data_IF_932309405493
#
_entry.id   IF_932309405493
#
_cell.length_a   1.000
_cell.length_b   1.000
_cell.length_c   1.000
_cell.angle_alpha   90.00
_cell.angle_beta   90.00
_cell.angle_gamma   90.00
#
_symmetry.space_group_name_H-M   'P 1'
#
loop_
_entity.id
_entity.type
_entity.pdbx_description
1 polymer ?
#
# COMPACT_ATOMS: atom_id res chain seq x y z
N UNK A 1 -23.11 -16.52 -35.30
CA UNK A 1 -21.99 -16.46 -34.71
C UNK A 1 -21.64 -15.87 -32.97
N UNK A 2 -21.67 -16.66 -32.27
CA UNK A 2 -21.99 -16.30 -30.69
C UNK A 2 -20.60 -15.43 -30.66
N UNK A 3 -20.46 -13.89 -30.33
CA UNK A 3 -19.74 -13.62 -29.77
C UNK A 3 -19.42 -13.74 -27.97
N UNK A 4 -18.55 -14.89 -27.65
CA UNK A 4 -18.16 -15.32 -26.61
C UNK A 4 -17.97 -13.72 -25.78
N UNK A 5 -18.24 -13.21 -24.96
CA UNK A 5 -18.05 -11.78 -24.15
C UNK A 5 -17.15 -12.55 -23.01
N UNK A 6 -15.28 -12.67 -23.30
CA UNK A 6 -15.12 -12.85 -22.07
C UNK A 6 -15.41 -12.01 -21.11
N UNK A 7 -16.54 -12.05 -20.02
CA UNK A 7 -16.59 -11.52 -19.15
C UNK A 7 -15.32 -11.48 -18.31
N UNK A 8 -14.33 -9.97 -17.81
CA UNK A 8 -13.50 -10.16 -16.84
C UNK A 8 -13.78 -10.13 -15.64
N UNK A 9 -13.22 -10.81 -14.64
CA UNK A 9 -13.90 -10.47 -12.95
C UNK A 9 -12.53 -9.78 -12.52
N UNK A 10 -12.13 -8.44 -12.57
CA UNK A 10 -11.12 -7.73 -12.05
C UNK A 10 -11.26 -7.55 -10.72
N UNK A 11 -12.71 -7.46 -9.92
CA UNK A 11 -13.20 -7.24 -8.77
C UNK A 11 -12.25 -9.07 -8.21
N UNK A 12 -12.89 -9.64 -8.67
CA UNK A 12 -13.11 -11.28 -8.09
C UNK A 12 -11.31 -11.18 -7.72
N UNK A 13 -10.77 -11.22 -8.99
CA UNK A 13 -9.09 -11.07 -8.55
C UNK A 13 -8.68 -10.30 -8.04
N UNK A 14 -9.06 -9.27 -7.83
CA UNK A 14 -8.53 -8.33 -6.75
C UNK A 14 -8.86 -8.99 -5.68
N UNK A 15 -10.25 -9.28 -5.12
CA UNK A 15 -10.28 -10.42 -3.80
C UNK A 15 -9.54 -11.48 -3.40
N UNK A 16 -9.37 -12.17 -4.65
CA UNK A 16 -8.62 -13.19 -4.09
C UNK A 16 -7.04 -12.98 -4.00
N UNK A 17 -6.70 -11.73 -4.77
CA UNK A 17 -4.76 -11.61 -5.10
C UNK A 17 -4.61 -11.00 -3.61
N UNK A 18 -5.86 -9.98 -2.86
CA UNK A 18 -5.66 -9.50 -1.40
C UNK A 18 -6.19 -10.11 -0.28
N UNK A 19 -7.05 -11.47 -0.66
CA UNK A 19 -7.06 -12.37 0.49
C UNK A 19 -6.05 -13.46 0.77
N UNK A 20 -5.69 -13.93 -0.22
CA UNK A 20 -5.12 -14.93 0.04
C UNK A 20 -3.87 -14.79 1.15
N UNK A 21 -3.46 -14.30 1.15
CA UNK A 21 -2.40 -14.18 2.55
C UNK A 21 -2.67 -14.26 3.72
N UNK A 22 -3.95 -13.36 4.28
CA UNK A 22 -4.56 -13.76 5.27
C UNK A 22 -5.05 -14.66 5.33
N UNK A 23 -5.70 -15.72 4.11
CA UNK A 23 -6.32 -17.60 4.87
C UNK A 23 -4.80 -17.80 4.81
N UNK A 24 -3.73 -17.77 4.27
CA UNK A 24 -2.66 -18.47 4.52
C UNK A 24 -2.31 -18.24 6.09
N UNK A 25 -1.84 -17.21 6.89
CA UNK A 25 -1.48 -16.50 7.82
C UNK A 25 -2.48 -17.08 8.75
N UNK A 26 -3.57 -17.31 8.74
CA UNK A 26 -4.65 -18.16 9.65
C UNK A 26 -4.25 -19.91 9.70
N UNK A 27 -3.83 -20.02 8.74
CA UNK A 27 -3.62 -21.57 8.26
C UNK A 27 -2.09 -21.99 8.88
N UNK A 28 -1.22 -20.92 9.07
CA UNK A 28 0.10 -21.24 9.38
C UNK A 28 0.74 -20.40 10.60
N UNK A 29 -0.28 -19.61 10.91
CA UNK A 29 0.13 -18.85 12.54
C UNK A 29 -0.70 -19.55 13.44
N UNK A 30 -1.58 -20.41 13.17
CA UNK A 30 -2.28 -20.65 14.59
C UNK A 30 -2.63 -21.95 14.98
N UNK A 31 -2.85 -22.25 16.03
CA UNK A 31 -3.08 -23.47 16.68
C UNK A 31 -4.39 -24.04 16.52
N UNK A 32 -4.79 -25.43 16.49
CA UNK A 32 -6.17 -25.86 16.32
C UNK A 32 -6.80 -25.61 17.66
N UNK A 33 -8.17 -26.02 17.51
CA UNK A 33 -8.91 -25.08 16.26
C UNK A 33 -9.26 -23.99 15.74
N UNK A 34 -8.48 -23.26 15.93
CA UNK A 34 -8.51 -21.65 15.73
C UNK A 34 -8.03 -21.48 14.24
N UNK A 35 -7.26 -21.98 13.80
CA UNK A 35 -6.68 -22.53 12.02
C UNK A 35 -7.51 -22.60 11.59
N UNK A 36 -8.35 -24.32 11.45
CA UNK A 36 -9.49 -24.57 11.01
C UNK A 36 -10.24 -23.54 10.49
N UNK A 37 -11.15 -23.28 11.59
CA UNK A 37 -12.02 -22.09 11.44
C UNK A 37 -11.52 -20.85 11.36
N UNK A 38 -10.80 -19.97 11.10
CA UNK A 38 -10.54 -18.78 10.78
C UNK A 38 -10.38 -18.81 9.55
N UNK A 39 -9.70 -20.17 9.08
CA UNK A 39 -9.02 -20.04 7.38
C UNK A 39 -10.53 -20.89 6.65
N UNK A 40 -11.25 -21.90 7.26
CA UNK A 40 -12.70 -22.06 6.20
C UNK A 40 -13.43 -20.51 6.45
N UNK A 41 -13.65 -19.99 7.59
CA UNK A 41 -14.45 -19.09 7.64
C UNK A 41 -14.33 -17.87 6.63
N UNK A 42 -12.75 -17.27 6.66
CA UNK A 42 -12.43 -16.17 5.37
C UNK A 42 -12.30 -16.43 4.21
N UNK A 43 -11.69 -17.89 3.71
CA UNK A 43 -12.46 -18.44 2.72
C UNK A 43 -13.81 -18.39 2.31
N UNK A 44 -14.13 -18.95 3.04
CA UNK A 44 -15.85 -18.66 2.94
C UNK A 44 -16.58 -17.18 2.79
N UNK A 45 -15.96 -16.22 3.23
CA UNK A 45 -16.24 -15.15 3.03
C UNK A 45 -15.61 -14.24 1.81
N UNK A 46 -14.42 -15.02 1.38
CA UNK A 46 -13.86 -14.55 -0.27
C UNK A 46 -14.38 -14.88 -1.36
N UNK A 47 -14.93 -16.36 -0.91
CA UNK A 47 -15.80 -16.62 -1.77
C UNK A 47 -17.06 -16.17 -2.33
N UNK A 48 -17.95 -15.85 -1.08
CA UNK A 48 -18.91 -14.77 -1.01
C UNK A 48 -19.08 -13.98 -1.32
N UNK A 49 -17.84 -13.00 -1.69
CA UNK A 49 -17.57 -11.52 -1.74
C UNK A 49 -17.74 -11.77 -3.66
N UNK A 50 -16.52 -12.61 -3.94
CA UNK A 50 -16.47 -13.07 -5.49
C UNK A 50 -17.77 -13.27 -6.14
N UNK A 51 -18.44 -14.58 -5.48
CA UNK A 51 -19.82 -14.55 -5.88
C UNK A 51 -20.98 -13.29 -6.02
N UNK A 52 -20.87 -12.66 -5.10
CA UNK A 52 -21.52 -11.31 -5.17
C UNK A 52 -21.39 -10.58 -5.77
N UNK A 53 -20.17 -10.33 -6.06
CA UNK A 53 -19.68 -9.00 -7.13
C UNK A 53 -19.69 -9.74 -8.33
N UNK A 54 -20.11 -11.24 -8.63
CA UNK A 54 -20.19 -11.81 -9.96
C UNK A 54 -21.25 -10.72 -11.79
N UNK A 55 -21.78 -9.95 -10.81
CA UNK A 55 -22.78 -9.13 -11.86
C UNK A 55 -21.93 -7.94 -12.15
N UNK A 56 -20.88 -7.88 -11.78
CA UNK A 56 -20.74 -6.72 -12.08
C UNK A 56 -19.26 -6.61 -13.17
N UNK A 57 -19.68 -6.58 -14.31
CA UNK A 57 -19.45 -7.11 -15.50
C UNK A 57 -18.50 -5.81 -15.96
N UNK A 58 -17.15 -5.72 -16.04
CA UNK A 58 -16.16 -4.68 -16.50
C UNK A 58 -15.51 -5.35 -17.69
N UNK A 59 -15.59 -4.95 -18.71
CA UNK A 59 -14.79 -5.58 -20.03
C UNK A 59 -14.18 -4.04 -20.46
N UNK A 60 -13.08 -5.34 -20.84
CA UNK A 60 -11.32 -4.25 -21.13
C UNK A 60 -11.20 -5.24 -22.35
N UNK A 61 -10.55 -4.00 -23.43
CA UNK A 61 -10.61 -5.00 -24.62
C UNK A 61 -8.84 -5.25 -24.52
N UNK A 62 -8.72 -6.11 -25.65
CA UNK A 62 -7.55 -6.99 -25.43
C UNK A 62 -6.23 -5.76 -25.62
N UNK A 63 -6.34 -4.84 -26.16
CA UNK A 63 -5.59 -3.62 -26.73
C UNK A 63 -5.29 -2.76 -25.43
N UNK A 64 -6.53 -2.73 -24.59
CA UNK A 64 -6.53 -1.88 -23.66
C UNK A 64 -5.26 -2.60 -22.51
N UNK A 65 -5.76 -3.72 -22.52
CA UNK A 65 -4.84 -4.74 -21.53
C UNK A 65 -3.79 -5.10 -22.14
N UNK A 66 -3.68 -4.91 -23.01
CA UNK A 66 -2.00 -5.12 -23.50
C UNK A 66 -1.56 -3.69 -23.26
N UNK A 67 -1.64 -2.52 -23.26
CA UNK A 67 -1.23 -1.23 -22.85
C UNK A 67 -1.17 -1.30 -21.39
N UNK A 68 -2.14 -1.63 -20.48
CA UNK A 68 -1.86 -1.71 -19.19
C UNK A 68 -1.03 -3.02 -19.10
N UNK A 69 -0.82 -3.70 -19.59
CA UNK A 69 0.41 -4.67 -19.45
C UNK A 69 1.54 -4.47 -19.96
N UNK A 70 1.88 -3.17 -20.60
CA UNK A 70 3.05 -2.62 -21.20
C UNK A 70 3.36 -1.60 -19.72
N UNK A 71 2.96 -0.97 -19.43
CA UNK A 71 2.90 -0.11 -18.40
C UNK A 71 3.25 -0.74 -17.63
N UNK A 72 2.47 -1.75 -16.72
CA UNK A 72 2.65 -1.95 -15.31
C UNK A 72 4.27 -3.32 -15.73
N UNK A 73 4.69 -3.54 -16.66
CA UNK A 73 5.90 -3.80 -16.97
C UNK A 73 7.33 -3.07 -16.85
N UNK A 74 6.97 -1.83 -18.05
CA UNK A 74 7.79 -0.54 -17.58
C UNK A 74 8.16 0.04 -16.24
N UNK A 75 6.97 0.07 -15.39
CA UNK A 75 6.51 0.74 -14.17
C UNK A 75 7.77 -0.62 -13.23
N UNK A 76 7.70 -1.66 -13.52
CA UNK A 76 8.64 -2.58 -12.59
C UNK A 76 9.89 -2.35 -12.91
N UNK A 77 9.96 -2.40 -14.03
CA UNK A 77 11.62 -2.36 -14.99
C UNK A 77 12.20 -1.33 -14.37
N UNK A 78 11.52 0.21 -14.47
CA UNK A 78 12.28 1.37 -14.43
C UNK A 78 11.82 1.36 -13.07
N UNK A 79 11.07 1.22 -11.80
CA UNK A 79 11.37 1.32 -10.06
C UNK A 79 12.53 0.53 -9.95
N UNK A 80 12.50 -0.52 -10.38
CA UNK A 80 13.83 -1.67 -9.84
C UNK A 80 13.43 -2.19 -8.63
N UNK A 81 11.77 -2.50 -8.15
CA UNK A 81 11.60 -3.03 -7.03
C UNK A 81 11.08 -4.40 -7.06
N UNK A 82 11.79 -5.42 -8.43
CA UNK A 82 11.87 -6.85 -7.93
C UNK A 82 13.54 -7.13 -7.81
N UNK A 83 14.45 -6.11 -8.01
CA UNK A 83 16.11 -6.36 -7.53
C UNK A 83 16.55 -6.61 -8.91
N UNK A 84 15.77 -6.54 -10.28
CA UNK A 84 16.33 -6.24 -11.68
C UNK A 84 15.82 -5.00 -12.03
N UNK A 85 16.35 -4.24 -13.06
CA UNK A 85 15.72 -3.03 -13.94
C UNK A 85 16.39 -1.63 -12.99
N UNK A 86 15.81 -1.17 -12.68
CA UNK A 86 16.67 0.56 -11.96
C UNK A 86 17.20 -0.03 -10.96
N UNK A 87 17.85 0.87 -10.23
CA UNK A 87 18.46 1.32 -8.86
C UNK A 87 17.09 0.63 -7.15
N UNK A 88 18.54 -0.56 -6.79
CA UNK A 88 17.75 -1.07 -5.92
C UNK A 88 17.53 -0.21 -4.91
N UNK A 89 16.54 0.07 -3.61
CA UNK A 89 16.52 0.30 -2.50
C UNK A 89 17.24 0.09 -1.47
N UNK A 90 17.15 0.35 -0.32
CA UNK A 90 17.68 -0.65 0.94
C UNK A 90 15.91 -1.07 1.67
N UNK A 91 14.54 -1.23 1.41
CA UNK A 91 13.43 -1.42 1.51
C UNK A 91 13.66 -2.59 0.90
N UNK A 92 14.18 -2.53 -0.26
CA UNK A 92 14.25 -3.73 -1.34
C UNK A 92 14.90 -5.31 -0.94
N UNK A 93 15.97 -4.90 -0.34
CA UNK A 93 16.60 -5.89 0.12
C UNK A 93 16.24 -6.65 1.65
N UNK A 94 15.46 -5.65 2.00
CA UNK A 94 14.70 -5.94 3.42
C UNK A 94 13.23 -6.97 2.55
N UNK A 95 12.54 -6.65 1.84
CA UNK A 95 11.92 -7.02 1.18
C UNK A 95 11.71 -9.06 0.13
N UNK A 96 12.96 -8.98 -0.06
CA UNK A 96 13.40 -10.04 -0.41
C UNK A 96 13.92 -10.87 0.36
N UNK A 97 14.82 -10.35 1.73
CA UNK A 97 14.91 -11.31 2.65
C UNK A 97 13.45 -11.83 3.68
N UNK A 98 12.31 -10.91 3.54
CA UNK A 98 10.95 -11.70 4.23
C UNK A 98 10.65 -11.93 3.21
N UNK A 99 10.68 -12.37 1.91
CA UNK A 99 10.15 -13.11 1.20
C UNK A 99 11.07 -14.61 1.01
N UNK A 100 11.96 -14.46 1.09
CA UNK A 100 13.36 -15.73 1.57
C UNK A 100 12.83 -16.20 2.97
N UNK A 101 12.53 -15.79 3.94
CA UNK A 101 12.41 -15.77 5.51
C UNK A 101 11.42 -16.81 4.97
N UNK A 102 10.43 -16.87 4.35
CA UNK A 102 8.83 -17.92 4.30
C UNK A 102 9.46 -19.11 3.82
N UNK A 103 10.50 -18.84 2.47
CA UNK A 103 10.67 -20.25 1.77
C UNK A 103 11.57 -21.12 2.58
N UNK A 104 12.76 -20.65 3.78
CA UNK A 104 13.91 -21.19 4.27
C UNK A 104 13.72 -21.32 5.76
N UNK A 105 12.73 -21.08 6.20
CA UNK A 105 12.36 -21.32 7.84
C UNK A 105 11.08 -21.75 8.09
N UNK A 106 10.77 -22.46 8.89
CA UNK A 106 9.65 -23.11 9.37
C UNK A 106 8.51 -22.30 9.86
N UNK A 107 7.29 -22.12 9.97
CA UNK A 107 6.41 -21.22 9.89
C UNK A 107 5.09 -21.65 11.26
N UNK A 108 5.15 -20.69 12.00
CA UNK A 108 5.32 -19.58 12.27
C UNK A 108 6.77 -18.98 12.04
N UNK A 109 7.10 -17.77 11.64
CA UNK A 109 8.56 -17.80 11.42
C UNK A 109 8.54 -17.56 12.70
N UNK A 110 10.31 -18.05 12.96
CA UNK A 110 11.40 -17.78 14.52
C UNK A 110 12.56 -17.55 14.03
N UNK A 111 12.92 -16.68 14.53
CA UNK A 111 14.25 -16.02 14.59
C UNK A 111 15.04 -16.66 15.75
N UNK A 112 16.38 -17.48 15.63
CA UNK A 112 16.80 -17.97 16.68
C UNK A 112 17.64 -16.98 17.50
N UNK A 113 18.26 -16.23 16.69
CA UNK A 113 18.46 -14.90 17.60
C UNK A 113 17.50 -13.88 17.49
N UNK A 114 16.85 -13.18 17.97
CA UNK A 114 17.33 -13.10 19.56
C UNK A 114 15.83 -14.53 20.39
N UNK A 115 16.17 -15.43 19.75
CA UNK A 115 14.70 -16.11 20.21
C UNK A 115 13.72 -15.68 20.16
N UNK A 116 12.86 -14.81 19.38
CA UNK A 116 11.31 -14.52 18.99
C UNK A 116 10.70 -15.30 17.64
N UNK A 117 9.34 -15.08 17.87
CA UNK A 117 8.72 -15.74 16.51
C UNK A 117 8.67 -13.62 15.66
N UNK A 118 8.51 -14.01 14.47
CA UNK A 118 8.26 -12.62 14.10
C UNK A 118 7.03 -12.06 13.99
N UNK A 119 6.66 -10.92 14.48
CA UNK A 119 5.16 -10.54 14.48
C UNK A 119 5.33 -8.92 13.73
N UNK A 120 5.35 -8.80 12.46
CA UNK A 120 4.89 -7.92 11.67
C UNK A 120 4.33 -8.17 10.19
N UNK A 121 3.65 -7.00 9.80
CA UNK A 121 2.74 -7.36 8.73
C UNK A 121 3.46 -7.87 7.23
N UNK A 122 3.23 -9.17 7.09
CA UNK A 122 4.14 -9.65 5.94
C UNK A 122 3.15 -10.10 4.97
N UNK A 123 2.22 -9.87 4.84
CA UNK A 123 0.87 -10.23 4.32
C UNK A 123 1.39 -10.19 2.46
N UNK A 124 2.12 -9.07 2.40
CA UNK A 124 2.37 -9.43 0.87
C UNK A 124 3.86 -10.37 0.56
N UNK A 125 4.49 -10.87 1.73
CA UNK A 125 5.20 -11.79 1.37
C UNK A 125 5.31 -13.09 1.06
N UNK A 126 4.25 -13.79 1.94
CA UNK A 126 3.80 -15.08 2.16
C UNK A 126 3.61 -15.77 1.19
N UNK A 127 2.75 -15.25 -0.17
CA UNK A 127 2.60 -16.44 -0.82
C UNK A 127 3.56 -16.15 -2.30
N UNK A 128 4.33 -15.11 -2.51
CA UNK A 128 5.52 -15.30 -2.91
C UNK A 128 6.70 -16.62 -2.56
N UNK A 129 6.99 -16.23 -1.36
CA UNK A 129 7.85 -16.76 -0.45
C UNK A 129 7.49 -18.03 -0.19
N UNK A 130 6.37 -18.72 0.22
CA UNK A 130 5.68 -19.85 -0.02
C UNK A 130 5.83 -21.10 -1.61
N UNK A 131 5.76 -20.38 -2.57
CA UNK A 131 6.32 -20.95 -4.09
C UNK A 131 7.50 -21.03 -3.72
N UNK A 132 8.20 -19.89 -3.78
CA UNK A 132 9.82 -20.05 -3.89
C UNK A 132 10.20 -21.26 -3.03
N UNK A 133 9.31 -21.99 -2.10
CA UNK A 133 9.90 -23.57 -1.75
C UNK A 133 10.10 -24.23 -3.07
N UNK A 134 9.63 -24.06 -3.88
CA UNK A 134 9.76 -25.10 -5.54
C UNK A 134 10.09 -24.42 -6.68
N UNK A 135 10.89 -23.21 -5.85
CA UNK A 135 11.52 -22.48 -7.00
C UNK A 135 12.46 -21.77 -7.01
N UNK A 136 14.14 -21.83 -7.74
CA UNK A 136 14.79 -21.19 -7.11
C UNK A 136 15.45 -19.66 -7.51
N UNK A 137 14.06 -19.15 -8.31
CA UNK A 137 14.21 -17.17 -8.10
C UNK A 137 13.56 -16.52 -7.65
N UNK A 138 13.98 -15.82 -6.43
CA UNK A 138 13.20 -15.14 -5.81
C UNK A 138 13.10 -14.04 -6.88
N UNK A 139 13.36 -13.46 -7.08
CA UNK A 139 13.53 -11.90 -8.18
C UNK A 139 12.26 -12.04 -9.14
N UNK A 140 12.38 -13.70 -10.05
CA UNK A 140 11.31 -13.85 -10.83
C UNK A 140 9.75 -14.02 -10.33
N UNK A 141 9.89 -14.59 -8.87
CA UNK A 141 8.52 -15.07 -8.18
C UNK A 141 8.01 -13.61 -8.15
N UNK A 142 8.88 -12.87 -6.78
CA UNK A 142 8.50 -11.19 -6.59
C UNK A 142 8.01 -10.82 -7.50
N UNK A 143 8.71 -10.55 -8.54
CA UNK A 143 7.83 -9.87 -9.56
C UNK A 143 7.12 -10.05 -10.42
N UNK A 144 6.32 -11.38 -10.35
CA UNK A 144 5.42 -11.87 -11.37
C UNK A 144 4.02 -11.45 -10.30
N UNK A 145 4.39 -11.64 -8.75
CA UNK A 145 3.46 -10.87 -8.08
C UNK A 145 3.02 -9.37 -7.70
N UNK A 146 4.53 -8.74 -8.02
CA UNK A 146 4.36 -7.44 -7.88
C UNK A 146 3.47 -7.32 -9.67
N UNK A 147 3.85 -8.11 -10.44
CA UNK A 147 3.20 -7.25 -12.01
C UNK A 147 1.72 -7.56 -11.77
N UNK A 148 1.68 -8.57 -11.25
CA UNK A 148 -0.07 -8.79 -11.19
C UNK A 148 -0.63 -7.82 -10.37
N UNK A 149 -0.38 -8.02 -8.99
CA UNK A 149 -0.91 -6.37 -8.33
C UNK A 149 -1.09 -5.18 -8.72
N UNK A 150 0.16 -4.82 -9.52
CA UNK A 150 0.05 -3.36 -10.11
C UNK A 150 -0.64 -3.76 -11.12
N UNK A 151 -0.53 -4.24 -12.10
CA UNK A 151 -1.61 -4.95 -13.50
C UNK A 151 -3.26 -4.25 -13.14
N UNK A 152 -3.45 -5.33 -11.56
CA UNK A 152 -4.60 -4.72 -11.25
C UNK A 152 -5.04 -3.73 -10.94
N UNK A 153 -4.18 -2.82 -9.61
CA UNK A 153 -4.32 -1.62 -9.59
C UNK A 153 -4.23 -0.58 -10.50
N UNK A 154 -3.44 -0.50 -11.86
CA UNK A 154 -3.54 -0.06 -13.08
C UNK A 154 -4.45 0.17 -13.96
N UNK A 155 -5.16 -1.68 -13.78
CA UNK A 155 -6.14 -1.44 -14.29
C UNK A 155 -7.72 -0.79 -13.33
N UNK A 156 -7.94 -0.73 -12.91
CA UNK A 156 -8.76 0.02 -11.77
C UNK A 156 -8.56 1.72 -11.63
N UNK A 157 -7.18 2.17 -11.79
CA UNK A 157 -7.00 3.70 -12.12
C UNK A 157 -7.55 3.58 -13.78
N UNK A 158 -7.51 2.83 -14.87
CA UNK A 158 -7.38 3.26 -15.92
C UNK A 158 -9.11 3.42 -16.44
N UNK A 159 -10.03 2.32 -15.09
CA UNK A 159 -11.60 2.50 -15.09
C UNK A 159 -12.03 3.97 -14.50
N UNK A 160 -11.10 4.24 -13.83
CA UNK A 160 -11.09 5.59 -12.71
C UNK A 160 -10.97 6.88 -13.90
N UNK A 161 -9.82 6.53 -14.46
CA UNK A 161 -9.49 7.61 -15.33
C UNK A 161 -10.11 7.97 -16.72
N UNK A 162 -11.32 7.14 -16.66
CA UNK A 162 -12.56 7.11 -17.85
C UNK A 162 -11.81 6.30 -19.51
N UNK A 163 -11.10 5.21 -18.78
CA UNK A 163 -9.95 4.80 -20.15
C UNK A 163 -8.68 5.84 -20.83
N UNK A 164 -8.18 6.41 -20.13
CA UNK A 164 -7.41 7.39 -20.38
C UNK A 164 -5.78 7.23 -19.80
N UNK A 165 -5.26 6.93 -20.57
CA UNK A 165 -3.83 6.21 -20.24
C UNK A 165 -2.83 7.52 -19.88
N UNK A 166 -3.08 8.58 -20.36
CA UNK A 166 -2.29 10.10 -20.34
C UNK A 166 -2.43 9.99 -18.90
N UNK A 167 -3.65 10.27 -18.05
CA UNK A 167 -4.47 10.25 -16.50
C UNK A 167 -3.29 9.39 -15.66
N UNK A 168 -3.29 8.29 -16.10
CA UNK A 168 -2.65 6.91 -15.31
C UNK A 168 -1.18 7.55 -15.04
N UNK A 169 -0.23 7.65 -16.31
CA UNK A 169 1.10 8.36 -16.95
C UNK A 169 1.50 9.15 -15.85
N UNK A 170 0.74 10.12 -16.09
CA UNK A 170 0.72 11.79 -15.31
C UNK A 170 0.80 11.45 -13.62
N UNK A 171 -0.05 10.67 -13.41
CA UNK A 171 -0.30 9.98 -12.12
C UNK A 171 1.50 9.66 -11.32
N UNK A 172 2.14 9.17 -12.00
CA UNK A 172 2.87 8.58 -11.38
C UNK A 172 4.24 9.54 -11.29
N UNK A 173 3.88 10.72 -12.12
CA UNK A 173 4.86 12.19 -12.63
C UNK A 173 4.13 12.57 -11.62
N UNK A 174 3.20 13.06 -10.93
CA UNK A 174 3.02 13.81 -9.67
C UNK A 174 3.73 13.88 -8.45
N UNK A 175 4.58 15.31 -8.20
CA UNK A 175 4.89 15.11 -6.68
C UNK A 175 4.56 16.15 -5.50
N UNK A 176 4.81 16.50 -4.59
CA UNK A 176 4.38 18.17 -4.38
C UNK A 176 5.42 18.80 -4.66
N UNK A 177 5.31 20.23 -4.09
CA UNK A 177 6.28 21.33 -4.94
C UNK A 177 7.75 21.62 -3.96
N UNK A 178 7.59 21.32 -2.94
CA UNK A 178 8.64 21.42 -1.66
C UNK A 178 9.86 20.84 -2.14
N UNK A 179 9.72 20.11 -2.83
CA UNK A 179 10.74 19.20 -3.55
C UNK A 179 11.76 19.53 -4.57
N UNK A 180 11.20 20.69 -5.22
CA UNK A 180 11.96 21.74 -6.10
C UNK A 180 12.00 22.60 -5.59
N UNK A 181 11.66 23.37 -5.02
CA UNK A 181 11.47 24.80 -3.89
C UNK A 181 12.60 24.66 -3.07
N UNK A 182 12.70 24.09 -2.28
CA UNK A 182 13.44 24.18 -0.66
C UNK A 182 15.07 23.67 -1.44
N UNK A 183 15.66 22.33 -2.54
CA UNK A 183 16.88 22.72 -2.85
C UNK A 183 16.97 24.04 -3.58
N UNK A 184 16.38 24.40 -3.82
CA UNK A 184 17.10 26.06 -4.94
C UNK A 184 16.41 27.20 -3.97
N UNK A 185 15.61 27.34 -2.94
CA UNK A 185 16.46 28.34 -1.66
C UNK A 185 17.54 27.83 -0.99
N UNK A 186 17.86 26.58 -0.51
CA UNK A 186 19.26 26.21 0.20
C UNK A 186 20.40 26.38 -0.56
N UNK A 187 20.06 26.63 -2.47
CA UNK A 187 21.35 27.04 -3.21
C UNK A 187 22.05 25.13 -3.40
N UNK A 188 21.32 24.57 -3.44
CA UNK A 188 21.54 22.89 -3.62
C UNK A 188 21.06 22.66 -5.15
N UNK A 189 22.00 22.14 -6.29
CA UNK A 189 21.90 21.67 -7.16
C UNK A 189 20.55 20.62 -7.54
N UNK A 190 19.69 20.81 -8.28
CA UNK A 190 18.31 20.39 -8.76
C UNK A 190 18.68 18.86 -9.02
N UNK A 191 19.38 18.59 -9.94
CA UNK A 191 19.58 17.36 -10.24
C UNK A 191 20.53 16.41 -9.13
N UNK A 192 21.31 16.75 -8.38
CA UNK A 192 21.62 16.39 -7.25
C UNK A 192 21.17 15.84 -6.17
N UNK A 193 20.60 17.27 -5.91
CA UNK A 193 19.55 17.07 -4.36
C UNK A 193 18.73 15.90 -3.91
N UNK A 194 18.86 15.22 -2.85
CA UNK A 194 17.61 14.33 -2.09
C UNK A 194 16.40 14.83 -2.10
N UNK A 195 15.63 13.61 -2.35
CA UNK A 195 13.98 14.21 -1.90
C UNK A 195 13.78 14.99 -0.27
N UNK A 196 12.93 16.07 -0.69
CA UNK A 196 12.87 16.91 0.61
C UNK A 196 12.00 16.17 1.54
N UNK A 197 12.10 16.77 2.72
CA UNK A 197 11.27 15.82 4.03
C UNK A 197 11.93 16.80 5.60
N UNK A 198 10.72 17.05 5.90
CA UNK A 198 10.94 17.21 7.47
C UNK A 198 11.58 16.56 8.14
N UNK A 199 13.06 16.62 8.65
CA UNK A 199 14.03 15.36 9.27
C UNK A 199 13.16 15.52 10.38
N UNK A 200 12.86 16.28 11.27
CA UNK A 200 12.36 16.06 12.99
C UNK A 200 11.19 15.30 13.16
N UNK A 201 10.38 15.70 12.43
CA UNK A 201 8.52 15.35 12.29
C UNK A 201 8.32 13.95 10.90
N UNK A 202 9.66 13.43 10.34
CA UNK A 202 9.48 12.45 9.26
C UNK A 202 8.43 12.73 8.42
N UNK A 203 8.32 14.19 7.90
CA UNK A 203 7.17 14.30 7.38
C UNK A 203 7.54 14.34 6.42
N UNK A 204 7.36 13.55 5.42
CA UNK A 204 7.33 13.09 3.75
C UNK A 204 5.91 12.25 3.11
N UNK A 205 5.91 13.18 2.00
CA UNK A 205 4.74 13.23 0.99
C UNK A 205 5.17 12.21 -0.49
N UNK A 206 5.74 10.71 -0.46
CA UNK A 206 6.39 10.47 -1.32
C UNK A 206 5.36 10.97 -2.74
N UNK A 207 5.76 11.14 -3.81
CA UNK A 207 5.32 10.80 -5.25
C UNK A 207 4.45 9.59 -5.14
N UNK A 208 3.74 9.26 -6.38
CA UNK A 208 3.32 8.12 -6.70
C UNK A 208 4.30 6.81 -7.10
N UNK A 209 4.93 7.22 -7.93
CA UNK A 209 6.73 6.81 -8.25
C UNK A 209 7.39 6.52 -7.16
N UNK A 210 7.73 7.06 -6.06
CA UNK A 210 8.45 6.77 -5.37
C UNK A 210 7.79 5.53 -4.10
N UNK A 211 6.59 6.30 -3.98
CA UNK A 211 5.74 4.90 -3.35
C UNK A 211 5.77 3.80 -3.97
N UNK A 212 5.26 3.77 -4.86
CA UNK A 212 6.09 2.00 -5.94
C UNK A 212 7.64 1.62 -5.11
N UNK A 213 8.45 2.72 -5.52
CA UNK A 213 9.85 1.68 -5.47
C UNK A 213 10.05 1.73 -3.78
N UNK A 214 9.73 2.50 -2.88
CA UNK A 214 10.08 2.62 -1.53
C UNK A 214 9.23 1.63 -1.16
N UNK A 215 8.09 1.22 -1.28
CA UNK A 215 7.09 0.30 -0.77
C UNK A 215 6.00 0.07 -1.31
N UNK A 216 6.44 -0.86 -2.50
CA UNK A 216 5.39 -1.51 -3.47
C UNK A 216 4.52 -1.97 -3.04
N UNK A 217 4.86 -3.05 -1.59
CA UNK A 217 3.91 -3.80 -0.67
C UNK A 217 2.46 -3.20 -0.83
N UNK A 218 2.60 -1.57 -0.37
CA UNK A 218 1.27 -1.05 0.64
C UNK A 218 1.30 -0.15 -0.72
N UNK A 219 1.68 0.17 -1.98
CA UNK A 219 1.54 1.16 -3.07
C UNK A 219 0.69 0.19 -3.97
N UNK A 220 0.97 -1.04 -3.92
CA UNK A 220 0.08 -1.95 -4.49
C UNK A 220 -1.48 -2.16 -3.97
N UNK A 221 -1.40 -2.54 -2.62
CA UNK A 221 -2.58 -2.39 -2.24
C UNK A 221 -3.52 -1.30 -2.25
N UNK A 222 -2.73 0.14 -1.97
CA UNK A 222 -3.20 0.92 -2.49
C UNK A 222 -4.17 1.37 -3.13
N UNK A 223 -4.01 1.23 -4.70
CA UNK A 223 -3.54 1.45 -5.90
C UNK A 223 -5.21 0.52 -6.48
N UNK A 224 -5.60 -0.98 -5.78
CA UNK A 224 -6.13 -1.70 -5.85
C UNK A 224 -7.43 -1.08 -5.39
N UNK A 225 -7.36 -0.84 -3.99
CA UNK A 225 -8.25 -0.67 -3.36
C UNK A 225 -8.90 0.66 -3.07
N UNK A 226 -8.26 1.61 -3.18
CA UNK A 226 -8.91 2.91 -3.86
C UNK A 226 -9.19 3.06 -5.15
N UNK A 227 -8.94 2.06 -5.81
CA UNK A 227 -9.82 1.91 -7.14
C UNK A 227 -11.28 1.38 -7.18
N UNK A 228 -11.31 0.29 -6.11
CA UNK A 228 -11.93 -0.33 -6.09
C UNK A 228 -13.45 0.73 -5.19
N UNK A 229 -12.74 1.21 -4.44
CA UNK A 229 -13.51 2.24 -3.84
C UNK A 229 -14.36 3.85 -4.74
N UNK A 230 -13.36 3.98 -4.83
CA UNK A 230 -13.74 5.54 -5.77
C UNK A 230 -14.72 4.75 -7.36
N UNK A 231 -14.60 3.49 -7.96
CA UNK A 231 -15.03 3.20 -8.99
C UNK A 231 -16.54 2.94 -9.03
N UNK A 232 -16.84 2.05 -7.38
CA UNK A 232 -17.81 0.53 -7.21
C UNK A 232 -19.25 2.13 -6.59
N UNK A 233 -20.22 1.77 -6.95
CA UNK A 233 -21.42 2.58 -6.06
C UNK A 233 -20.85 1.48 -4.51
N UNK A 234 -21.82 2.08 -3.27
CA UNK A 234 -22.21 1.88 -2.10
C UNK A 234 -22.34 0.15 -2.13
N UNK A 235 -23.36 0.64 -3.09
CA UNK A 235 -24.13 -1.06 -2.93
C UNK A 235 -23.34 -2.24 -3.14
N UNK A 236 -22.50 -1.95 -4.27
CA UNK A 236 -21.24 -3.16 -4.50
C UNK A 236 -20.21 -2.89 -3.71
N UNK A 237 -19.90 -1.99 -3.01
CA UNK A 237 -18.77 -2.32 -1.99
C UNK A 237 -19.14 -2.66 -0.44
N UNK A 238 -20.88 -2.67 -0.44
CA UNK A 238 -21.21 -3.59 1.22
C UNK A 238 -20.69 -4.37 1.31
N UNK A 239 -20.49 -5.86 0.14
CA UNK A 239 -20.04 -7.03 0.42
C UNK A 239 -18.26 -6.98 0.62
N UNK A 240 -17.45 -6.02 0.34
CA UNK A 240 -15.91 -5.88 0.11
C UNK A 240 -15.12 -5.91 1.81
N UNK A 241 -16.03 -6.18 2.68
CA UNK A 241 -15.25 -5.33 4.17
C UNK A 241 -14.04 -6.21 4.21
N UNK A 242 -13.47 -7.50 3.55
CA UNK A 242 -12.67 -8.20 3.79
C UNK A 242 -11.68 -7.80 3.12
N UNK A 243 -11.56 -6.94 2.12
CA UNK A 243 -10.14 -6.48 1.61
C UNK A 243 -9.31 -5.39 2.57
N UNK A 244 -10.56 -4.82 3.45
CA UNK A 244 -9.74 -4.03 4.77
C UNK A 244 -9.36 -5.00 5.85
N UNK A 245 -9.88 -6.00 6.06
CA UNK A 245 -9.35 -6.78 6.88
C UNK A 245 -8.10 -7.48 6.43
N UNK A 246 -7.84 -8.38 5.02
CA UNK A 246 -6.16 -8.64 4.37
C UNK A 246 -5.47 -7.42 4.20
N UNK A 247 -6.36 -6.41 4.04
CA UNK A 247 -5.14 -4.80 4.38
C UNK A 247 -4.60 -4.68 5.62
N UNK A 248 -4.77 -5.18 7.03
CA UNK A 248 -4.52 -4.69 8.36
C UNK A 248 -3.06 -5.94 8.08
N UNK A 249 -3.23 -6.95 7.55
CA UNK A 249 -2.30 -8.28 7.27
C UNK A 249 -0.97 -7.89 6.67
N UNK A 250 -1.62 -6.98 5.60
CA UNK A 250 -0.36 -6.62 4.30
C UNK A 250 0.10 -4.75 4.59
N UNK A 251 -0.96 -3.90 4.63
CA UNK A 251 -0.48 -2.57 4.53
C UNK A 251 -1.34 -1.66 5.38
N UNK A 252 -1.25 -2.33 6.99
CA UNK A 252 -2.21 -1.58 7.95
C UNK A 252 -2.64 -0.12 7.94
N UNK A 253 -1.62 0.59 7.67
CA UNK A 253 -2.11 1.90 7.91
C UNK A 253 -3.13 2.83 6.43
N UNK A 254 -2.25 1.82 6.04
CA UNK A 254 -3.33 1.83 3.89
C UNK A 254 -4.78 1.65 4.50
N UNK A 255 -4.85 0.59 4.99
CA UNK A 255 -5.82 -0.28 5.12
C UNK A 255 -7.16 0.32 6.51
N UNK A 256 -6.64 0.99 7.14
CA UNK A 256 -7.26 1.68 8.21
C UNK A 256 -8.06 3.68 7.55
N UNK A 257 -7.03 3.96 6.76
CA UNK A 257 -7.20 5.08 6.10
C UNK A 257 -8.63 4.36 5.48
N UNK A 258 -8.41 3.86 4.40
CA UNK A 258 -9.35 3.17 3.22
C UNK A 258 -10.06 2.75 4.12
N UNK A 259 -10.36 2.21 5.48
CA UNK A 259 -11.86 1.67 5.79
C UNK A 259 -12.49 2.97 6.25
N UNK A 260 -11.65 4.02 6.96
CA UNK A 260 -12.63 4.79 7.33
C UNK A 260 -13.02 5.27 5.96
N UNK A 261 -12.74 5.82 4.84
CA UNK A 261 -13.47 6.46 3.43
C UNK A 261 -14.40 5.39 2.87
N UNK A 262 -13.98 3.60 3.25
CA UNK A 262 -15.25 3.00 2.81
C UNK A 262 -16.65 2.82 3.61
N UNK A 263 -16.13 3.21 5.33
CA UNK A 263 -17.02 2.79 6.26
C UNK A 263 -18.09 4.23 5.80
N UNK A 264 -17.73 5.40 5.91
CA UNK A 264 -18.15 6.64 5.07
C UNK A 264 -19.47 6.57 4.16
N UNK A 265 -18.17 5.90 3.33
CA UNK A 265 -19.38 5.37 2.10
C UNK A 265 -19.99 4.59 1.95
N UNK A 266 -19.78 3.70 2.58
CA UNK A 266 -21.06 2.22 2.94
C UNK A 266 -21.86 2.62 3.89
N UNK A 267 -21.75 3.54 4.27
CA UNK A 267 -22.57 3.35 5.50
C UNK A 267 -24.56 3.91 5.53
N UNK A 268 -24.72 4.44 4.62
CA UNK A 268 -26.31 4.92 4.00
C UNK A 268 -26.55 3.70 3.69
N UNK A 269 -25.98 1.97 3.11
CA UNK A 269 -26.56 0.93 2.79
C UNK A 269 -26.73 0.43 3.72
N UNK A 270 -25.70 0.14 4.76
CA UNK A 270 -25.61 -0.59 5.96
C UNK A 270 -26.76 -0.04 6.77
N UNK A 271 -27.37 1.40 7.04
CA UNK A 271 -28.85 1.82 7.62
C UNK A 271 -30.02 1.40 6.78
N UNK A 272 -29.83 0.83 5.74
CA UNK A 272 -31.19 0.33 4.76
C UNK A 272 -31.14 -1.13 4.90
N UNK A 273 -30.57 -1.74 5.48
CA UNK A 273 -30.11 -3.05 5.58
C UNK A 273 -31.19 -4.10 6.87
N UNK A 274 -30.99 -5.11 6.23
CA UNK A 274 -31.61 -5.51 8.19
C UNK A 274 -31.14 -5.91 8.97
N UNK A 275 -30.87 -5.27 10.55
CA UNK A 275 -30.36 -5.23 11.30
C UNK A 275 -29.84 -6.70 11.79
N UNK A 276 -30.42 -7.96 11.49
CA UNK A 276 -29.83 -9.01 11.78
C UNK A 276 -28.61 -9.48 10.91
N UNK A 277 -28.78 -9.40 9.46
CA UNK A 277 -27.65 -9.84 8.28
C UNK A 277 -26.51 -8.08 9.09
N UNK A 278 -26.70 -7.37 9.26
CA UNK A 278 -25.56 -6.96 9.88
C UNK A 278 -24.98 -7.01 10.47
N UNK A 279 -25.51 -7.31 11.97
CA UNK A 279 -24.78 -8.24 12.96
C UNK A 279 -24.22 -9.36 12.67
N UNK A 280 -24.37 -10.30 11.79
CA UNK A 280 -23.81 -11.57 11.82
C UNK A 280 -22.51 -10.69 10.71
N UNK A 281 -22.76 -10.01 9.68
CA UNK A 281 -21.68 -9.61 8.46
C UNK A 281 -20.67 -9.21 9.36
N UNK A 282 -20.83 -8.22 10.47
CA UNK A 282 -20.09 -7.37 11.32
C UNK A 282 -19.21 -7.99 12.13
N UNK A 283 -19.65 -8.86 13.09
CA UNK A 283 -19.41 -10.27 13.99
C UNK A 283 -18.18 -10.72 12.83
N UNK A 284 -18.55 -11.58 12.01
CA UNK A 284 -17.44 -12.08 11.26
C UNK A 284 -16.44 -11.32 10.62
N UNK A 285 -16.54 -10.33 10.26
CA UNK A 285 -15.72 -8.98 9.90
C UNK A 285 -14.71 -8.40 11.07
N UNK A 286 -14.98 -8.94 12.89
CA UNK A 286 -14.80 -8.34 13.77
C UNK A 286 -13.77 -9.53 14.01
N UNK A 287 -14.10 -10.62 14.16
CA UNK A 287 -13.82 -11.81 14.42
C UNK A 287 -12.37 -12.25 13.39
N UNK A 288 -12.62 -12.38 12.26
CA UNK A 288 -11.42 -11.97 11.58
C UNK A 288 -10.38 -10.80 11.35
N UNK A 289 -10.58 -9.58 12.20
CA UNK A 289 -9.63 -8.44 12.44
C UNK A 289 -8.77 -8.71 13.72
N UNK A 290 -9.82 -9.56 14.54
CA UNK A 290 -9.47 -9.61 16.11
C UNK A 290 -7.96 -9.84 16.29
N UNK A 291 -7.78 -11.70 14.88
CA UNK A 291 -6.80 -12.27 15.18
C UNK A 291 -5.61 -11.58 14.12
N UNK A 292 -5.95 -10.74 13.79
CA UNK A 292 -4.79 -10.11 12.91
C UNK A 292 -4.23 -8.70 13.93
N UNK A 293 -5.19 -8.33 14.66
CA UNK A 293 -5.01 -6.99 15.53
C UNK A 293 -4.42 -7.29 16.84
N UNK A 294 -4.20 -8.82 17.16
CA UNK A 294 -3.75 -9.35 18.43
C UNK A 294 -2.30 -9.66 18.11
N UNK A 295 -2.08 -10.26 16.80
CA UNK A 295 -0.69 -10.38 15.87
C UNK A 295 -0.07 -9.45 15.76
N UNK A 296 -0.53 -7.84 15.48
CA UNK A 296 0.12 -6.81 15.32
C UNK A 296 0.29 -5.85 16.02
N UNK A 297 -0.99 -6.53 17.45
CA UNK A 297 -0.19 -5.71 18.57
C UNK A 297 0.63 -6.61 19.70
N UNK A 298 1.33 -7.74 19.57
CA UNK A 298 1.72 -8.35 19.64
C UNK A 298 3.41 -8.17 20.20
N UNK A 299 3.94 -6.98 18.81
CA UNK A 299 4.86 -6.58 18.95
C UNK A 299 5.66 -6.23 20.08
N UNK A 300 7.39 -6.55 20.11
CA UNK A 300 7.71 -6.51 21.33
C UNK A 300 8.06 -4.16 21.84
N UNK A 301 7.82 -3.62 20.87
CA UNK A 301 8.42 -2.09 21.27
C UNK A 301 7.16 -1.90 21.30
N UNK A 302 6.83 -0.77 21.49
CA UNK A 302 5.61 0.33 21.76
C UNK A 302 5.81 1.61 20.99
N UNK A 303 5.70 1.26 20.05
CA UNK A 303 5.33 2.80 19.46
C UNK A 303 4.88 3.87 20.27
N UNK A 304 5.43 4.87 20.94
CA UNK A 304 5.36 5.85 21.65
C UNK A 304 4.43 6.83 20.61
N UNK A 305 2.81 7.23 20.64
CA UNK A 305 2.49 8.23 20.08
C UNK A 305 3.11 9.78 19.92
N UNK A 306 3.61 10.66 19.63
CA UNK A 306 4.06 11.77 19.76
C UNK A 306 3.34 12.95 18.63
N UNK A 307 2.75 13.96 19.41
CA UNK A 307 2.27 15.16 18.67
C UNK A 307 3.53 16.11 18.11
N UNK A 308 3.07 16.23 16.89
CA UNK A 308 4.72 16.67 16.34
C UNK A 308 4.30 18.49 16.16
N UNK A 309 3.28 18.67 16.50
CA UNK A 309 3.28 20.45 16.68
C UNK A 309 3.37 21.18 18.28
N UNK A 310 4.76 21.28 18.01
CA UNK A 310 5.18 21.33 19.72
C UNK A 310 5.80 22.80 20.35
N UNK A 311 6.47 22.95 18.81
CA UNK A 311 7.17 24.54 18.55
C UNK A 311 6.36 25.30 17.31
N UNK A 312 6.88 26.73 17.30
CA UNK A 312 6.64 27.71 15.87
C UNK A 312 7.28 27.27 14.98
N UNK A 313 8.23 26.44 14.94
CA UNK A 313 9.08 25.62 14.03
C UNK A 313 8.30 24.89 13.56
N UNK A 314 7.66 23.76 13.71
CA UNK A 314 7.08 22.92 13.34
C UNK A 314 5.69 23.31 12.54
N UNK A 315 5.33 24.15 13.88
CA UNK A 315 4.21 24.99 12.87
C UNK A 315 4.42 25.21 11.68
N UNK A 316 5.12 25.87 11.93
CA UNK A 316 5.71 26.96 10.10
C UNK A 316 5.88 25.93 9.11
N UNK A 317 6.74 24.67 9.75
CA UNK A 317 7.16 23.70 9.07
C UNK A 317 5.46 22.97 8.20
N UNK A 318 4.64 22.98 9.22
CA UNK A 318 3.17 22.13 8.85
C UNK A 318 2.60 22.79 7.93
N UNK A 319 2.64 23.96 8.07
CA UNK A 319 2.11 25.43 7.20
C UNK A 319 2.26 25.45 5.81
N UNK A 320 3.82 24.90 5.53
CA UNK A 320 4.92 24.89 4.42
C UNK A 320 4.30 23.50 3.92
N UNK A 321 4.30 22.19 4.64
CA UNK A 321 3.84 21.29 4.01
C UNK A 321 2.43 20.84 3.46
N UNK A 322 1.43 21.92 3.86
CA UNK A 322 -0.23 21.79 3.82
C UNK A 322 0.53 22.44 2.97
N UNK A 323 0.41 23.71 2.26
CA UNK A 323 0.62 24.76 1.21
C UNK A 323 1.20 23.90 0.21
N UNK A 324 2.68 23.51 0.22
CA UNK A 324 3.40 23.15 -0.56
C UNK A 324 2.70 21.82 -1.15
N UNK A 325 2.44 21.07 -0.84
CA UNK A 325 2.52 19.44 -0.91
C UNK A 325 0.52 18.84 -1.37
N UNK A 326 -0.49 19.64 -0.20
CA UNK A 326 -2.02 19.34 -0.27
C UNK A 326 -2.81 20.59 -0.94
N UNK A 327 -2.95 21.68 -0.36
CA UNK A 327 -3.52 22.68 -0.36
C UNK A 327 -3.73 23.30 -2.11
N UNK A 328 -2.42 23.30 -2.54
CA UNK A 328 -2.20 23.82 -3.91
C UNK A 328 -2.80 22.70 -5.16
N UNK A 329 -2.57 21.71 -4.87
CA UNK A 329 -3.29 21.05 -5.77
C UNK A 329 -4.89 21.09 -5.47
N UNK A 330 -5.58 21.10 -4.21
CA UNK A 330 -6.89 20.90 -3.72
C UNK A 330 -7.52 22.68 -4.38
N UNK A 331 -6.61 23.38 -4.24
CA UNK A 331 -6.90 25.22 -5.40
C UNK A 331 -7.31 24.71 -6.64
N UNK A 332 -6.44 24.02 -7.04
CA UNK A 332 -6.35 24.14 -8.79
C UNK A 332 -7.41 22.65 -8.79
N UNK A 333 -8.17 21.86 -8.32
CA UNK A 333 -8.92 21.04 -8.46
C UNK A 333 -10.24 21.78 -8.99
N UNK A 334 -10.79 21.26 -10.47
CA UNK A 334 -12.42 21.78 -10.08
C UNK A 334 -13.60 21.54 -9.09
N UNK A 335 -14.58 22.50 -8.47
CA UNK A 335 -15.37 22.51 -7.55
C UNK A 335 -16.04 21.31 -7.66
N UNK A 336 -16.73 20.92 -8.61
CA UNK A 336 -17.44 19.25 -8.96
C UNK A 336 -16.82 18.54 -7.57
N UNK A 337 -15.40 18.55 -8.14
CA UNK A 337 -14.84 17.09 -7.63
C UNK A 337 -14.54 17.34 -5.89
N UNK A 338 -14.50 18.34 -5.62
CA UNK A 338 -14.24 19.21 -3.49
C UNK A 338 -15.26 18.97 -3.04
N UNK A 339 -16.50 19.06 -3.98
CA UNK A 339 -17.66 18.17 -3.61
C UNK A 339 -18.12 17.04 -3.06
N UNK A 340 -17.44 16.08 -3.77
CA UNK A 340 -17.28 14.26 -3.62
C UNK A 340 -17.10 14.20 -2.07
N UNK A 341 -18.01 13.52 -1.21
CA UNK A 341 -17.63 12.69 -0.17
C UNK A 341 -16.15 12.70 0.36
N UNK A 342 -15.36 11.66 -0.60
CA UNK A 342 -14.27 11.12 -0.76
C UNK A 342 -13.08 12.31 -0.78
N UNK A 343 -13.14 13.16 -1.86
CA UNK A 343 -12.36 14.23 -1.37
C UNK A 343 -12.06 14.74 -0.13
N UNK A 344 -13.44 15.23 0.70
CA UNK A 344 -13.48 15.99 1.65
C UNK A 344 -12.99 15.42 2.59
N UNK A 345 -13.02 14.07 3.07
CA UNK A 345 -12.28 13.19 3.80
C UNK A 345 -10.76 13.00 3.57
N UNK A 346 -10.39 13.25 2.32
CA UNK A 346 -9.09 13.14 2.07
C UNK A 346 -8.79 14.40 2.81
N UNK A 347 -9.05 15.54 2.40
CA UNK A 347 -8.10 16.98 3.03
C UNK A 347 -8.39 17.00 4.35
N UNK A 348 -9.32 16.53 5.02
CA UNK A 348 -9.48 16.28 6.64
C UNK A 348 -8.58 15.69 7.10
N UNK A 349 -8.28 14.17 6.61
CA UNK A 349 -7.22 13.40 6.94
C UNK A 349 -6.40 13.87 6.59
N UNK A 350 -5.66 14.27 5.19
CA UNK A 350 -4.46 14.96 5.03
C UNK A 350 -3.75 16.21 5.88
N UNK A 351 -5.02 16.83 6.68
CA UNK A 351 -4.55 18.21 7.86
C UNK A 351 -4.26 17.12 9.56
N UNK A 352 -5.10 16.30 9.46
CA UNK A 352 -4.82 16.00 10.74
C UNK A 352 -3.30 14.67 11.22
N UNK A 353 -3.14 13.77 9.78
CA UNK A 353 -1.86 12.94 9.93
C UNK A 353 -0.93 13.39 10.40
N UNK A 354 -0.13 14.88 9.55
CA UNK A 354 0.99 15.56 10.14
C UNK A 354 0.68 15.65 11.73
N UNK A 355 0.03 15.89 12.42
CA UNK A 355 -0.15 16.34 13.69
C UNK A 355 0.27 14.76 14.51
N UNK A 356 0.59 13.94 14.38
CA UNK A 356 0.23 12.55 15.09
C UNK A 356 1.79 12.01 13.96
N UNK A 357 2.55 11.73 14.94
CA UNK A 357 4.01 10.52 14.50
C UNK A 357 4.04 9.42 15.50
N UNK A 358 3.57 8.40 14.78
CA UNK A 358 3.66 6.69 15.06
C UNK A 358 5.31 6.16 14.78
N UNK A 359 5.94 5.57 15.68
CA UNK A 359 6.76 4.85 14.89
C UNK A 359 7.60 6.25 14.58
N UNK A 360 9.48 5.07 14.54
CA UNK A 360 9.99 5.72 14.24
C UNK A 360 10.50 6.18 12.99
N UNK A 361 10.02 6.07 11.95
CA UNK A 361 9.70 6.45 10.53
C UNK A 361 9.19 7.60 10.24
N UNK A 362 7.75 7.97 11.27
CA UNK A 362 6.32 8.36 11.58
C UNK A 362 5.61 7.17 10.09
N UNK A 363 5.53 5.92 10.63
CA UNK A 363 4.76 5.50 9.45
C UNK A 363 3.15 5.32 9.28
N UNK A 364 3.11 5.86 10.28
CA UNK A 364 1.73 6.49 9.79
C UNK A 364 1.26 7.38 9.13
N UNK A 365 1.94 8.62 9.05
CA UNK A 365 1.94 9.87 8.45
C UNK A 365 2.03 9.52 6.80
N UNK A 366 3.89 8.48 6.83
CA UNK A 366 4.19 8.27 5.62
C UNK A 366 2.78 6.98 4.34
N UNK A 367 2.82 6.30 5.56
CA UNK A 367 1.85 5.33 4.75
C UNK A 367 -0.05 5.41 4.69
N UNK A 368 -0.51 6.26 5.51
CA UNK A 368 -1.79 6.46 5.61
C UNK A 368 -2.24 7.64 4.80
N UNK A 369 -0.65 8.45 4.19
CA UNK A 369 -1.09 9.51 3.08
C UNK A 369 -1.36 9.05 1.84
N UNK A 370 -0.87 7.79 1.46
CA UNK A 370 -0.72 7.22 -0.28
C UNK A 370 -2.33 7.10 -0.45
N UNK A 371 -3.37 6.50 0.03
CA UNK A 371 -4.04 6.48 -0.54
C UNK A 371 -5.06 8.29 -1.03
N UNK A 372 -4.27 8.60 -0.30
CA UNK A 372 -5.07 10.05 0.19
C UNK A 372 -4.89 11.14 -0.77
N UNK A 373 -3.27 10.94 -1.20
CA UNK A 373 -2.93 11.32 -2.04
C UNK A 373 -2.97 11.19 -3.82
N UNK A 374 -3.32 10.01 -3.42
CA UNK A 374 -4.00 9.36 -4.80
C UNK A 374 -5.31 9.99 -5.06
N UNK A 375 -6.30 9.74 -4.47
CA UNK A 375 -7.60 10.93 -4.62
C UNK A 375 -7.38 12.06 -4.66
N UNK A 376 -6.23 12.53 -4.32
CA UNK A 376 -6.50 14.47 -4.47
C UNK A 376 -5.83 14.62 -5.63
N UNK A 377 -4.51 13.42 -6.07
CA UNK A 377 -3.77 13.73 -7.52
C UNK A 377 -4.76 12.96 -8.80
N UNK A 378 -5.80 11.97 -8.43
CA UNK A 378 -6.78 11.58 -9.13
C UNK A 378 -7.66 12.61 -9.58
N UNK A 379 -8.13 13.39 -8.81
CA UNK A 379 -9.53 14.06 -9.19
C UNK A 379 -8.56 15.65 -9.89
N UNK A 380 -7.50 15.99 -8.62
CA UNK A 380 -6.71 17.08 -10.03
C UNK A 380 -6.53 17.22 -11.42
N UNK A 381 -5.54 15.67 -11.87
CA UNK A 381 -5.72 15.23 -13.30
C UNK A 381 -7.22 15.49 -14.06
N UNK A 382 -8.09 14.47 -13.45
CA UNK A 382 -9.24 14.68 -13.84
C UNK A 382 -10.15 16.30 -14.17
N UNK A 383 -9.51 17.51 -13.59
CA UNK A 383 -9.74 18.36 -13.63
C UNK A 383 -9.14 19.56 -14.94
N UNK A 384 -8.04 18.35 -15.11
CA UNK A 384 -7.02 19.55 -16.81
C UNK A 384 -7.98 19.19 -17.89
N UNK A 385 -9.04 18.38 -17.67
CA UNK A 385 -9.61 18.38 -19.10
C UNK A 385 -10.90 19.28 -19.12
N UNK A 386 -11.42 19.90 -18.37
CA UNK A 386 -12.26 21.25 -18.05
C UNK A 386 -11.76 22.62 -18.59
N UNK A 387 -12.11 23.46 -19.48
CA UNK A 387 -11.87 24.49 -19.72
C UNK A 387 -11.98 25.72 -18.37
N UNK A 388 -10.61 25.95 -17.97
CA UNK A 388 -10.05 26.68 -16.46
C UNK A 388 -9.84 28.22 -17.24
N UNK A 389 -10.20 29.19 -16.81
CA UNK A 389 -9.17 30.59 -16.20
C UNK A 389 -7.26 30.14 -15.74
N UNK A 390 -7.31 28.93 -15.36
CA UNK A 390 -6.33 28.33 -14.81
C UNK A 390 -5.35 27.53 -15.39
N UNK A 391 -5.58 27.03 -16.94
CA UNK A 391 -5.14 25.85 -17.33
C UNK A 391 -3.50 26.31 -17.52
N UNK A 392 -2.99 27.98 -17.75
CA UNK A 392 -1.41 27.98 -17.75
C UNK A 392 -0.44 27.31 -16.42
N UNK A 393 -1.46 27.92 -15.44
CA UNK A 393 -1.12 27.59 -13.70
C UNK A 393 -1.16 25.96 -13.75
N UNK A 394 -2.10 25.37 -14.02
CA UNK A 394 -2.12 23.90 -13.76
C UNK A 394 -0.97 23.59 -14.40
N UNK A 395 -0.52 23.50 -15.90
CA UNK A 395 0.61 23.19 -16.58
C UNK A 395 2.03 23.43 -16.12
N UNK A 396 2.25 24.58 -15.43
CA UNK A 396 3.48 25.20 -15.05
C UNK A 396 3.58 24.19 -13.60
N UNK A 397 2.46 23.91 -12.97
CA UNK A 397 2.59 23.02 -11.57
C UNK A 397 2.86 21.84 -12.08
N UNK A 398 2.41 21.42 -12.91
CA UNK A 398 2.65 19.90 -14.02
C UNK A 398 4.30 19.52 -13.86
N UNK A 399 4.83 20.81 -14.82
CA UNK A 399 5.68 20.73 -14.99
C UNK A 399 6.90 20.56 -13.77
N UNK A 400 6.73 21.63 -13.06
CA UNK A 400 7.64 22.18 -11.75
C UNK A 400 7.12 20.20 -10.59
N UNK A 401 6.21 19.79 -10.44
CA UNK A 401 5.98 18.60 -9.45
C UNK A 401 6.58 17.48 -10.49
N UNK A 402 6.57 17.19 -12.02
CA UNK A 402 7.33 16.32 -12.44
C UNK A 402 8.79 16.06 -12.04
N UNK A 403 9.15 17.47 -12.20
CA UNK A 403 10.91 17.22 -11.58
C UNK A 403 11.52 16.01 -11.14
N UNK A 404 10.45 16.08 -9.88
CA UNK A 404 11.67 15.05 -9.10
C UNK A 404 10.80 13.61 -9.49
N UNK A 405 9.66 12.90 -9.57
CA UNK A 405 9.63 11.43 -10.22
C UNK A 405 10.20 11.31 -11.64
N UNK A 406 10.62 12.52 -12.67
CA UNK A 406 11.21 12.42 -13.92
C UNK A 406 13.08 12.19 -13.58
N UNK A 407 13.47 12.84 -12.45
CA UNK A 407 14.66 12.99 -12.41
C UNK A 407 15.03 11.45 -11.77
N UNK A 408 14.04 10.92 -10.78
CA UNK A 408 14.72 9.86 -10.42
C UNK A 408 14.37 8.33 -10.91
N UNK A 409 13.26 8.83 -12.41
CA UNK A 409 13.27 7.91 -13.77
C UNK A 409 14.26 7.41 -13.91
N UNK A 410 15.14 8.96 -14.58
CA UNK A 410 16.04 9.46 -15.60
C UNK A 410 17.46 8.58 -14.80
N UNK A 411 17.69 8.58 -13.36
CA UNK A 411 18.77 8.23 -11.98
C UNK A 411 19.12 6.67 -12.44
N UNK A 412 17.42 5.73 -12.16
CA UNK A 412 17.10 4.47 -12.34
C UNK A 412 17.45 3.78 -14.14
N UNK A 413 17.11 4.79 -14.91
CA UNK A 413 17.46 3.76 -15.76
C UNK A 413 19.36 4.31 -16.62
N UNK A 414 20.01 5.36 -15.98
CA UNK A 414 21.38 5.27 -16.08
C UNK A 414 21.78 3.72 -15.12
N UNK A 415 21.18 3.49 -14.20
CA UNK A 415 21.58 2.42 -13.04
C UNK A 415 21.07 1.09 -13.88
N UNK A 416 20.16 1.14 -14.64
CA UNK A 416 19.59 -0.04 -15.08
C UNK A 416 20.60 -1.38 -15.06
N UNK A 417 20.33 -2.85 -14.57
CA UNK A 417 20.88 -3.60 -14.49
C UNK A 417 19.90 -4.80 -15.15
N UNK A 418 20.41 -6.20 -15.78
CA UNK A 418 19.20 -7.10 -15.57
C UNK A 418 20.35 -8.11 -14.34
N UNK A 419 21.50 -7.78 -13.84
CA UNK A 419 21.86 -8.93 -13.00
C UNK A 419 21.14 -8.37 -11.45
N UNK A 420 20.71 -9.06 -10.84
CA UNK A 420 19.96 -8.95 -9.59
C UNK A 420 21.25 -7.93 -8.63
N UNK A 421 20.53 -7.19 -8.02
CA UNK A 421 21.26 -6.03 -6.98
C UNK A 421 21.86 -7.02 -5.60
N UNK A 422 20.82 -7.38 -5.35
CA UNK A 422 20.42 -8.27 -3.87
C UNK A 422 20.39 -9.59 -4.02
N UNK A 423 20.83 -10.64 -3.99
CA UNK A 423 20.51 -12.32 -4.03
C UNK A 423 20.51 -12.90 -2.28
N UNK A 424 19.27 -12.70 -1.44
CA UNK A 424 19.26 -13.20 -0.09
C UNK A 424 20.45 -14.29 0.45
N UNK A 425 20.70 -14.83 1.62
CA UNK A 425 21.73 -15.42 1.99
C UNK A 425 21.38 -15.99 3.21
N UNK A 426 21.22 -17.32 3.31
CA UNK A 426 21.39 -18.31 4.56
C UNK A 426 21.64 -17.82 5.74
N UNK A 427 22.50 -16.73 5.85
CA UNK A 427 23.30 -16.73 6.49
C UNK A 427 22.78 -15.16 7.56
N UNK A 428 21.93 -14.56 7.49
CA UNK A 428 21.04 -13.52 7.75
C UNK A 428 19.63 -13.82 7.39
N UNK A 429 18.81 -13.42 8.49
CA UNK A 429 17.94 -13.53 8.63
C UNK A 429 17.27 -11.88 8.34
N UNK A 430 16.13 -11.44 8.36
CA UNK A 430 15.38 -10.43 8.14
C UNK A 430 15.62 -9.42 9.61
N UNK A 431 15.81 -10.39 10.81
CA UNK A 431 15.75 -9.48 11.66
C UNK A 431 17.19 -9.04 11.86
N UNK A 432 18.59 -9.92 11.65
CA UNK A 432 19.71 -9.35 11.70
C UNK A 432 20.18 -8.06 10.55
N UNK A 433 19.43 -8.31 9.12
CA UNK A 433 19.47 -7.23 8.38
C UNK A 433 19.26 -6.46 8.73
N UNK A 434 17.68 -5.74 9.44
CA UNK A 434 17.51 -4.70 9.73
C UNK A 434 18.45 -4.27 10.89
N UNK A 435 18.77 -4.94 11.84
CA UNK A 435 19.67 -4.31 12.98
C UNK A 435 21.12 -4.09 12.32
N UNK A 436 21.91 -4.90 11.03
CA UNK A 436 22.85 -4.21 10.48
C UNK A 436 22.63 -3.20 9.75
N UNK A 437 21.53 -3.08 9.21
CA UNK A 437 21.20 -1.90 8.10
C UNK A 437 20.94 -0.37 9.05
N UNK A 438 20.12 -0.66 9.36
CA UNK A 438 19.45 0.89 10.78
C UNK A 438 20.35 0.94 12.07
N UNK A 439 21.19 -0.15 12.29
CA UNK A 439 22.24 -0.25 13.28
C UNK A 439 21.07 0.65 14.94
N UNK A 440 19.66 -0.36 14.93
CA UNK A 440 19.02 0.66 15.82
C UNK A 440 18.33 -1.01 16.27
N UNK A 441 18.82 -1.40 17.62
CA UNK A 441 17.69 -2.61 18.30
C UNK A 441 16.48 -2.04 18.08
N UNK A 442 15.84 -1.04 18.37
CA UNK A 442 14.61 -0.58 18.83
C UNK A 442 13.71 -0.91 17.65
N UNK A 443 14.55 -0.71 16.62
CA UNK A 443 13.65 -0.53 14.86
C UNK A 443 13.64 -2.27 14.61
N UNK A 444 15.01 -2.91 14.90
CA UNK A 444 14.37 -4.12 14.59
C UNK A 444 13.58 -5.26 15.60
N UNK A 445 13.50 -4.71 16.60
CA UNK A 445 12.63 -5.47 17.69
C UNK A 445 11.03 -5.06 17.39
N UNK A 446 10.50 -4.44 16.52
CA UNK A 446 9.51 -4.41 15.89
C UNK A 446 9.09 -5.12 15.41
N UNK A 447 9.57 -6.02 14.45
CA UNK A 447 9.69 -7.24 13.88
C UNK A 447 9.43 -8.52 15.04
N UNK A 448 9.54 -8.51 16.24
CA UNK A 448 9.36 -9.60 16.79
C UNK A 448 8.77 -9.24 18.00
N UNK A 449 7.77 -10.49 18.03
CA UNK A 449 6.72 -11.13 18.82
C UNK A 449 6.89 -10.91 20.61
N UNK A 450 5.90 -10.44 21.76
CA UNK A 450 6.19 -10.48 23.00
C UNK A 450 5.62 -11.78 23.26
N UNK A 451 6.65 -12.45 23.80
CA UNK A 451 6.28 -14.24 24.86
C UNK A 451 4.89 -13.99 25.29
N UNK A 452 4.91 -12.70 26.34
CA UNK A 452 3.95 -12.39 26.95
C UNK A 452 2.51 -11.82 26.84
N UNK A 453 2.41 -11.97 24.91
CA UNK A 453 1.26 -11.27 24.73
C UNK A 453 -0.13 -12.49 24.61
N UNK A 454 -1.36 -11.85 23.86
CA UNK A 454 -2.65 -12.91 24.32
C UNK A 454 -2.55 -13.64 22.82
N UNK A 455 -1.68 -12.76 21.30
CA UNK A 455 -1.43 -13.63 20.68
C UNK A 455 -0.60 -14.96 20.86
N UNK A 456 0.71 -14.95 21.25
CA UNK A 456 1.58 -15.75 21.76
C UNK A 456 1.02 -17.00 22.32
N UNK A 457 0.25 -16.69 23.71
CA UNK A 457 -0.32 -17.50 24.49
C UNK A 457 -1.57 -18.48 23.88
N UNK A 458 -2.66 -17.73 23.50
CA UNK A 458 -3.67 -18.52 23.29
C UNK A 458 -4.04 -18.54 21.78
N UNK A 459 -2.89 -18.13 20.60
CA UNK A 459 -3.34 -18.40 19.28
C UNK A 459 -2.05 -18.77 18.68
N UNK A 460 -1.08 -18.40 18.89
CA UNK A 460 0.13 -18.90 18.01
C UNK A 460 0.26 -20.39 18.12
N UNK A 461 0.64 -21.09 17.18
CA UNK A 461 1.24 -22.04 16.90
C UNK A 461 2.69 -22.27 17.30
N UNK A 462 3.10 -22.82 18.36
CA UNK A 462 4.37 -22.71 18.80
C UNK A 462 5.03 -23.99 19.21
N UNK A 463 5.13 -24.91 17.73
CA UNK A 463 5.16 -26.26 17.88
C UNK A 463 6.94 -26.16 17.04
N UNK A 464 7.40 -25.06 16.69
CA UNK A 464 8.92 -24.64 16.12
C UNK A 464 9.80 -23.86 17.09
N UNK A 465 9.22 -23.82 18.49
CA UNK A 465 10.21 -23.01 19.29
C UNK A 465 9.86 -23.93 20.39
N UNK A 466 9.82 -24.75 20.26
CA UNK A 466 10.39 -26.30 21.73
C UNK A 466 11.28 -27.47 21.41
#
# INVERSE_FOLDING_TARGET
MIRIRSANYPVALAVLYINIPLVLFYYYWLVNPWKILTATLFTGLTFYQIFASSNIQIQISAIEKTKIFLLTAALILVSGITGIGGSSTLDLIHHLQKTYDFSSKSLPIYYDNPSAYASYYFGFYIVPGLILKHVSNIHLLLGIWEMLGLYLGLTWLYLICKRNFYHILLLFFISGVLSFIMPLLEGKNLLSSSYFYFYETRWNLLPMYLSLRWVPNQFIYTLIVTGIVLYLRPKELVNLSSLFIAGLFWAPFVAIILGIIYLLKVWPEFSKTKVKNLSIYLGLNVLAMLGVALYLLSNQTSSEIEFTLTSSETIFNYLLLLFGEIIIFYIFTEKRYKLLLEMKITIVLLLFLPMVKLGVGNDLYSRATMPLLLILYLYFIKSLTYPSQWKWAKILLIGIVSFLPIKYIGSNLKHFSWRPHYVPSEIKDNYDLILRDYQSKTVANQYLMKENSIFYKYLLDNRVGR
#
